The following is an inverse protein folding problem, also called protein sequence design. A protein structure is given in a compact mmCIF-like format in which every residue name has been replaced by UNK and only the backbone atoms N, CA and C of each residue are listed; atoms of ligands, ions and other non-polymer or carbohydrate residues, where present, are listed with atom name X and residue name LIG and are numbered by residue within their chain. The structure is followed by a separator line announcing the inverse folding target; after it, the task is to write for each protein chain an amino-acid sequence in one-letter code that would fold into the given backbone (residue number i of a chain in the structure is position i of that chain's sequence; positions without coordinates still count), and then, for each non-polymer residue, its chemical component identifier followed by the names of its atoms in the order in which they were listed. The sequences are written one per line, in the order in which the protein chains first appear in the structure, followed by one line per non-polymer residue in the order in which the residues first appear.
data_IF_832638259038
#
_entry.id   IF_832638259038
#
_cell.length_a   1.000
_cell.length_b   1.000
_cell.length_c   1.000
_cell.angle_alpha   90.00
_cell.angle_beta   90.00
_cell.angle_gamma   90.00
#
_symmetry.space_group_name_H-M   'P 1'
#
loop_
_entity.id
_entity.type
_entity.pdbx_description
1 polymer ?
#
# COMPACT_ATOMS: atom_id res chain seq x y z
N UNK A 1 23.41 30.88 -19.64
CA UNK A 1 23.64 31.70 -21.35
C UNK A 1 25.25 31.99 -20.71
N UNK A 2 26.24 32.04 -20.07
CA UNK A 2 27.58 32.36 -19.62
C UNK A 2 28.35 31.68 -20.55
N UNK A 3 28.12 30.19 -20.90
CA UNK A 3 28.79 29.43 -21.78
C UNK A 3 28.85 30.09 -23.09
N UNK A 4 27.83 30.84 -23.85
CA UNK A 4 28.35 31.85 -25.02
C UNK A 4 29.24 32.65 -24.95
N UNK A 5 29.43 33.52 -23.60
CA UNK A 5 30.16 34.38 -22.96
C UNK A 5 31.40 33.70 -22.91
N UNK A 6 31.86 32.59 -22.89
CA UNK A 6 33.23 32.18 -22.78
C UNK A 6 34.04 31.81 -23.95
N UNK A 7 33.17 31.50 -25.03
CA UNK A 7 33.79 31.13 -26.13
C UNK A 7 33.79 32.54 -26.84
N UNK A 8 33.31 33.52 -26.81
CA UNK A 8 33.58 35.10 -26.98
C UNK A 8 34.97 35.21 -26.57
N UNK A 9 35.24 35.31 -25.21
CA UNK A 9 35.93 35.53 -24.43
C UNK A 9 37.23 34.69 -24.77
N UNK A 10 37.19 33.49 -25.30
CA UNK A 10 38.45 32.44 -25.58
C UNK A 10 38.50 33.12 -26.99
N UNK A 11 38.29 34.04 -27.80
CA UNK A 11 38.29 34.62 -28.97
C UNK A 11 39.89 35.61 -28.69
N UNK A 12 39.37 36.07 -27.50
CA UNK A 12 40.78 37.41 -27.20
C UNK A 12 42.10 37.33 -27.00
N UNK A 13 42.32 36.15 -27.13
CA UNK A 13 44.16 35.27 -27.24
C UNK A 13 44.19 35.19 -28.72
N UNK A 14 43.97 35.22 -29.74
CA UNK A 14 44.27 34.66 -30.65
C UNK A 14 45.32 35.41 -31.71
N UNK A 15 46.28 34.88 -32.04
CA UNK A 15 47.12 35.36 -32.83
C UNK A 15 47.10 36.21 -34.06
N UNK A 16 46.82 37.61 -34.58
CA UNK A 16 46.52 37.91 -36.05
C UNK A 16 48.11 37.36 -36.59
N UNK A 17 48.04 36.22 -37.27
CA UNK A 17 48.98 35.43 -38.24
C UNK A 17 49.38 36.80 -39.52
N UNK A 18 48.33 37.52 -39.95
CA UNK A 18 49.09 38.04 -40.68
C UNK A 18 49.68 39.73 -40.38
N UNK A 19 49.96 39.73 -38.77
CA UNK A 19 51.19 40.76 -38.84
C UNK A 19 52.25 40.14 -38.16
N UNK A 20 51.83 38.76 -37.38
CA UNK A 20 53.38 37.98 -37.55
C UNK A 20 54.10 37.28 -38.93
N UNK A 21 53.39 37.35 -39.69
CA UNK A 21 54.04 37.11 -41.10
C UNK A 21 54.63 37.80 -41.32
N UNK A 22 54.63 39.59 -41.15
CA UNK A 22 55.74 40.97 -41.47
C UNK A 22 56.52 40.94 -40.43
N UNK A 23 56.06 40.54 -39.32
CA UNK A 23 57.10 41.19 -38.23
C UNK A 23 56.58 39.55 -37.01
N UNK A 24 57.63 38.95 -36.91
CA UNK A 24 57.38 37.61 -35.61
C UNK A 24 57.80 38.04 -34.19
N UNK A 25 58.32 39.65 -34.17
CA UNK A 25 58.34 39.95 -32.84
C UNK A 25 57.13 41.05 -32.37
N UNK A 26 56.07 41.18 -33.70
CA UNK A 26 55.45 42.04 -32.85
C UNK A 26 53.73 41.25 -32.31
N UNK A 27 53.55 41.08 -31.53
CA UNK A 27 52.74 40.59 -30.20
C UNK A 27 51.14 41.44 -30.54
N UNK A 28 50.23 40.87 -31.58
CA UNK A 28 49.10 41.08 -31.95
C UNK A 28 48.01 40.00 -32.33
N UNK A 29 47.50 40.52 -31.80
CA UNK A 29 45.60 39.55 -31.55
C UNK A 29 44.66 40.07 -32.77
N UNK A 30 43.90 39.01 -32.96
CA UNK A 30 42.54 39.59 -33.48
C UNK A 30 41.70 40.13 -32.35
N UNK A 31 40.76 41.10 -33.05
CA UNK A 31 39.89 41.96 -32.36
C UNK A 31 38.77 41.13 -31.89
N UNK A 32 38.11 40.88 -30.66
CA UNK A 32 37.46 40.37 -30.22
C UNK A 32 35.33 40.32 -31.22
N UNK A 33 35.00 39.47 -31.84
CA UNK A 33 33.96 40.33 -31.63
C UNK A 33 33.10 40.61 -30.42
N UNK A 34 32.26 41.75 -30.14
CA UNK A 34 31.34 42.05 -29.34
C UNK A 34 30.15 41.44 -29.23
N UNK A 35 30.11 40.72 -28.12
CA UNK A 35 28.63 40.54 -27.81
C UNK A 35 27.21 40.69 -28.62
N UNK A 36 27.56 42.41 -28.81
CA UNK A 36 26.20 43.43 -29.99
C UNK A 36 26.83 43.08 -31.08
N UNK A 37 27.91 42.88 -31.69
CA UNK A 37 27.82 42.73 -33.17
C UNK A 37 26.35 41.65 -33.83
N UNK A 38 26.06 42.12 -34.70
CA UNK A 38 24.73 41.35 -35.02
C UNK A 38 25.13 40.24 -35.58
N UNK A 39 26.27 39.84 -35.75
CA UNK A 39 26.22 37.80 -35.83
C UNK A 39 25.93 36.94 -35.09
N UNK A 40 26.89 37.64 -33.68
CA UNK A 40 26.35 37.30 -32.54
C UNK A 40 25.38 37.07 -31.79
N UNK A 41 24.33 38.54 -32.02
CA UNK A 41 23.01 38.47 -31.42
C UNK A 41 22.20 37.63 -32.75
N UNK A 42 22.23 37.03 -33.88
CA UNK A 42 22.19 36.02 -34.95
C UNK A 42 22.17 34.62 -34.34
N UNK A 43 23.27 34.62 -34.08
CA UNK A 43 23.65 33.20 -33.69
C UNK A 43 23.15 32.85 -32.77
N UNK A 44 22.63 34.16 -31.08
CA UNK A 44 22.39 34.04 -29.95
C UNK A 44 21.08 33.25 -30.04
N UNK A 45 20.54 34.23 -31.02
CA UNK A 45 18.72 33.80 -31.28
C UNK A 45 18.31 32.19 -31.67
N UNK A 46 19.38 31.82 -32.79
CA UNK A 46 19.47 30.52 -33.57
C UNK A 46 19.50 29.65 -32.73
N UNK A 47 20.66 29.79 -31.25
CA UNK A 47 20.95 28.92 -30.35
C UNK A 47 19.68 28.59 -29.49
N UNK A 48 19.03 29.84 -29.14
CA UNK A 48 17.95 29.75 -28.30
C UNK A 48 16.74 29.33 -29.03
N UNK A 49 16.26 29.48 -30.05
CA UNK A 49 15.15 28.84 -31.18
C UNK A 49 15.42 27.23 -31.12
N UNK A 50 16.86 26.66 -31.37
CA UNK A 50 17.15 25.42 -31.30
C UNK A 50 16.70 24.46 -30.35
N UNK A 51 17.03 25.90 -28.62
CA UNK A 51 17.17 24.97 -27.63
C UNK A 51 15.33 24.97 -27.39
N UNK A 52 14.90 25.92 -27.53
CA UNK A 52 13.58 25.85 -27.39
C UNK A 52 12.90 24.35 -28.21
N UNK A 53 13.58 24.16 -29.03
CA UNK A 53 12.48 23.08 -30.07
C UNK A 53 13.25 22.05 -29.93
N UNK A 54 13.94 21.79 -29.38
CA UNK A 54 14.70 20.53 -28.52
C UNK A 54 13.92 20.05 -26.86
N UNK A 55 13.94 21.18 -26.56
CA UNK A 55 12.96 21.21 -25.00
C UNK A 55 11.30 20.92 -24.95
N UNK A 56 10.78 20.77 -26.19
CA UNK A 56 9.23 20.12 -26.45
C UNK A 56 9.07 18.83 -26.29
N UNK A 57 10.26 17.81 -26.54
CA UNK A 57 10.13 16.45 -25.88
C UNK A 57 10.14 16.34 -24.28
N UNK A 58 10.85 16.50 -23.87
CA UNK A 58 11.20 16.99 -22.52
C UNK A 58 9.62 17.40 -21.87
N UNK A 59 9.30 18.63 -22.33
CA UNK A 59 8.37 19.05 -21.95
C UNK A 59 6.85 18.17 -21.83
N UNK A 60 7.30 17.51 -23.24
CA UNK A 60 6.01 16.64 -23.36
C UNK A 60 5.78 15.67 -22.43
N UNK A 61 7.14 14.89 -22.24
CA UNK A 61 7.24 13.65 -21.08
C UNK A 61 7.20 14.28 -19.84
N UNK A 62 7.17 15.39 -19.46
CA UNK A 62 6.94 15.63 -18.28
C UNK A 62 5.25 15.90 -17.99
N UNK A 63 4.64 16.19 -18.86
CA UNK A 63 3.20 16.25 -18.77
C UNK A 63 2.53 14.79 -18.58
N UNK A 64 3.32 13.60 -19.23
CA UNK A 64 3.03 12.05 -19.29
C UNK A 64 3.11 11.74 -17.60
N UNK A 65 4.03 12.31 -16.95
CA UNK A 65 4.04 11.87 -15.14
C UNK A 65 3.13 12.99 -14.67
N UNK A 66 2.51 14.30 -15.06
CA UNK A 66 1.88 14.48 -13.92
C UNK A 66 0.59 14.19 -13.77
N UNK A 67 -0.32 13.57 -15.07
CA UNK A 67 -1.12 12.62 -14.59
C UNK A 67 -1.17 12.34 -13.24
N UNK A 68 0.29 11.85 -12.61
CA UNK A 68 0.39 11.15 -11.09
C UNK A 68 0.77 11.77 -10.02
N UNK A 69 0.45 13.15 -10.54
CA UNK A 69 0.43 13.96 -9.26
C UNK A 69 -0.49 13.70 -7.73
N UNK A 70 -1.20 13.07 -7.85
CA UNK A 70 -2.31 12.41 -7.21
C UNK A 70 -1.51 11.79 -5.93
N UNK A 71 -0.48 10.64 -6.28
CA UNK A 71 0.32 9.92 -5.46
C UNK A 71 0.63 11.07 -4.68
N UNK A 72 1.59 12.03 -5.20
CA UNK A 72 2.22 12.74 -4.10
C UNK A 72 1.92 13.75 -3.42
N UNK A 73 0.62 14.47 -3.91
CA UNK A 73 -0.40 15.15 -3.01
C UNK A 73 -1.16 14.48 -1.92
N UNK A 74 -1.12 13.02 -1.98
CA UNK A 74 -2.23 12.41 -1.05
C UNK A 74 -1.16 11.35 -0.21
N UNK A 75 -1.07 11.65 1.27
CA UNK A 75 -0.83 10.74 2.52
C UNK A 75 -1.38 9.62 2.69
N UNK A 76 -0.72 8.53 3.20
CA UNK A 76 -1.42 7.94 3.02
C UNK A 76 -2.31 7.09 4.57
N UNK A 77 -1.96 8.43 5.65
CA UNK A 77 -2.93 7.69 6.53
C UNK A 77 -4.18 8.61 6.24
N UNK A 78 -4.12 9.74 5.39
CA UNK A 78 -5.55 10.66 4.89
C UNK A 78 -6.49 9.45 3.97
N UNK A 79 -5.61 8.83 2.93
CA UNK A 79 -6.10 8.05 1.93
C UNK A 79 -7.17 7.10 2.65
N UNK A 80 -5.93 6.27 3.89
CA UNK A 80 -7.01 4.73 4.45
C UNK A 80 -8.15 5.87 5.35
N UNK A 81 -7.67 6.72 5.67
CA UNK A 81 -9.26 7.06 6.83
C UNK A 81 -10.07 7.28 5.49
N UNK A 82 -10.03 7.95 4.60
CA UNK A 82 -11.23 8.09 3.81
C UNK A 82 -11.65 7.16 2.98
N UNK A 83 -10.65 6.08 3.05
CA UNK A 83 -11.10 4.79 2.15
C UNK A 83 -11.97 3.73 3.50
N UNK A 84 -11.66 3.57 5.12
CA UNK A 84 -12.25 2.65 5.71
C UNK A 84 -13.73 3.67 6.37
N UNK A 85 -14.00 4.99 5.83
CA UNK A 85 -14.68 5.90 6.56
C UNK A 85 -16.18 5.26 5.50
N UNK A 86 -15.57 4.71 4.24
CA UNK A 86 -16.67 4.53 3.13
C UNK A 86 -17.13 2.61 3.41
N UNK A 87 -16.70 2.18 4.45
CA UNK A 87 -17.05 0.76 4.57
C UNK A 87 -17.10 -0.07 3.36
N UNK A 88 -15.67 -0.34 3.16
CA UNK A 88 -15.30 -0.99 1.37
C UNK A 88 -15.66 -2.16 1.52
N UNK A 89 -16.43 -3.33 1.01
CA UNK A 89 -16.26 -4.33 1.10
C UNK A 89 -14.82 -5.26 0.37
N UNK A 90 -14.49 -6.52 1.44
CA UNK A 90 -13.43 -6.98 0.96
C UNK A 90 -13.16 -6.74 -0.45
N UNK A 91 -13.78 -7.36 -1.42
CA UNK A 91 -13.52 -7.42 -2.82
C UNK A 91 -13.04 -6.24 -3.14
N UNK A 92 -13.82 -5.02 -3.10
CA UNK A 92 -13.42 -3.55 -3.07
C UNK A 92 -11.94 -3.26 -2.72
N UNK A 93 -11.65 -3.36 -1.48
CA UNK A 93 -10.32 -3.39 -0.99
C UNK A 93 -9.98 -4.36 -1.49
N UNK A 94 -9.75 -5.30 -2.33
CA UNK A 94 -8.92 -6.11 -3.07
C UNK A 94 -8.79 -5.42 -4.60
N UNK A 95 -9.61 -4.80 -4.72
CA UNK A 95 -9.51 -4.73 -5.96
C UNK A 95 -8.66 -3.38 -6.07
N UNK A 96 -8.47 -2.56 -5.02
CA UNK A 96 -8.18 -1.03 -4.74
C UNK A 96 -6.19 -1.56 -4.76
N UNK A 97 -6.13 -2.32 -4.15
CA UNK A 97 -4.82 -3.13 -3.71
C UNK A 97 -4.59 -3.45 -5.20
N UNK A 98 -4.86 -4.05 -5.74
CA UNK A 98 -4.06 -4.43 -7.48
C UNK A 98 -4.34 -3.33 -8.32
N UNK A 99 -5.26 -2.03 -8.30
CA UNK A 99 -5.31 -0.92 -8.62
C UNK A 99 -3.66 0.13 -8.37
N UNK A 100 -3.36 0.12 -6.95
CA UNK A 100 -2.33 1.22 -6.97
C UNK A 100 -1.26 0.34 -6.90
N UNK A 101 -1.42 -1.37 -7.07
CA UNK A 101 -0.25 -1.92 -7.50
C UNK A 101 0.23 -1.67 -9.15
N UNK A 102 -1.00 -1.65 -10.15
CA UNK A 102 -1.12 -1.38 -11.60
C UNK A 102 -0.48 0.12 -11.90
N UNK A 103 -1.12 1.16 -10.83
CA UNK A 103 -0.50 2.24 -10.97
C UNK A 103 1.19 2.28 -11.37
N UNK A 104 2.02 1.74 -10.22
CA UNK A 104 3.38 1.50 -10.29
C UNK A 104 3.45 0.86 -10.89
N UNK A 105 3.41 -0.50 -11.61
CA UNK A 105 3.76 -0.38 -12.64
C UNK A 105 3.47 0.19 -14.05
N UNK A 106 2.19 0.84 -14.03
CA UNK A 106 2.03 1.74 -15.54
C UNK A 106 3.28 2.96 -15.21
N UNK A 107 3.75 4.03 -14.19
CA UNK A 107 4.87 4.27 -13.75
C UNK A 107 5.89 3.89 -14.26
N UNK A 108 6.42 2.76 -13.99
CA UNK A 108 7.47 2.41 -14.56
C UNK A 108 7.36 1.87 -15.85
N UNK A 109 6.65 1.96 -16.28
CA UNK A 109 6.66 1.21 -17.78
C UNK A 109 6.17 2.52 -19.16
N UNK A 110 5.62 4.08 -18.08
CA UNK A 110 5.80 5.36 -18.82
C UNK A 110 6.91 5.47 -19.55
N UNK A 111 8.32 5.38 -19.21
CA UNK A 111 9.74 5.70 -20.49
C UNK A 111 10.66 4.89 -19.26
N UNK A 112 11.66 4.97 -20.44
CA UNK A 112 12.92 4.48 -20.05
C UNK A 112 13.35 5.44 -18.66
N UNK A 113 14.38 4.23 -18.06
CA UNK A 113 14.70 5.52 -16.71
C UNK A 113 15.86 6.93 -17.08
N UNK A 114 16.10 6.51 -18.66
CA UNK A 114 17.04 7.53 -19.31
C UNK A 114 16.77 8.11 -20.92
N UNK A 115 16.18 8.99 -21.00
CA UNK A 115 15.17 9.27 -22.18
C UNK A 115 15.75 10.30 -23.04
N UNK A 116 16.69 9.65 -24.40
CA UNK A 116 17.32 10.51 -25.47
C UNK A 116 16.65 11.44 -26.10
N UNK A 117 16.74 12.21 -25.91
CA UNK A 117 16.32 13.53 -26.78
C UNK A 117 17.81 14.05 -28.04
N UNK A 118 17.16 14.59 -28.74
CA UNK A 118 18.75 14.78 -29.95
C UNK A 118 19.72 15.68 -29.41
N UNK A 119 19.13 16.33 -28.24
CA UNK A 119 20.47 17.24 -27.47
C UNK A 119 20.23 17.29 -26.03
N UNK A 120 19.47 16.21 -25.34
CA UNK A 120 19.28 16.42 -24.24
C UNK A 120 19.21 15.20 -23.70
N UNK A 121 19.66 14.85 -22.82
CA UNK A 121 18.88 13.46 -21.85
C UNK A 121 18.47 13.95 -20.66
N UNK A 122 17.35 13.45 -20.83
CA UNK A 122 16.25 13.77 -19.56
C UNK A 122 16.12 12.61 -18.12
N UNK A 123 16.82 11.93 -17.23
CA UNK A 123 16.68 11.39 -16.35
C UNK A 123 15.36 11.51 -15.72
N UNK A 124 14.64 10.19 -15.70
CA UNK A 124 13.52 9.86 -15.39
C UNK A 124 13.62 8.79 -14.13
N UNK A 125 14.67 8.22 -13.46
CA UNK A 125 14.73 7.67 -12.43
C UNK A 125 14.11 8.21 -11.33
N UNK A 126 14.48 9.26 -10.90
CA UNK A 126 14.30 9.82 -9.47
C UNK A 126 12.54 9.70 -9.26
N UNK A 127 11.75 10.44 -10.65
CA UNK A 127 10.67 10.76 -10.65
C UNK A 127 9.81 9.41 -10.77
N UNK A 128 10.83 8.74 -11.19
CA UNK A 128 9.73 7.08 -11.53
C UNK A 128 9.39 6.57 -10.12
N UNK A 129 11.04 6.61 -9.61
CA UNK A 129 10.85 6.05 -8.17
C UNK A 129 9.97 6.45 -7.04
N UNK A 130 10.26 7.72 -6.70
CA UNK A 130 9.34 8.68 -6.21
C UNK A 130 7.60 8.28 -6.75
N UNK A 131 7.08 8.44 -7.46
CA UNK A 131 6.08 7.77 -8.12
C UNK A 131 5.49 6.89 -7.39
N UNK A 132 6.45 5.15 -8.02
CA UNK A 132 6.61 4.28 -7.79
C UNK A 132 6.21 3.67 -5.60
N UNK A 133 7.02 4.34 -5.51
CA UNK A 133 7.37 4.20 -3.58
C UNK A 133 5.72 4.76 -3.46
N UNK A 134 5.52 6.15 -3.62
CA UNK A 134 3.86 6.41 -3.01
C UNK A 134 2.80 5.58 -3.32
N UNK A 135 2.74 5.35 -4.90
CA UNK A 135 1.50 4.28 -5.14
C UNK A 135 1.60 2.84 -3.98
N UNK A 136 3.09 2.69 -3.96
CA UNK A 136 3.14 1.33 -3.08
C UNK A 136 3.11 1.42 -1.78
N UNK A 137 2.83 2.92 -1.02
CA UNK A 137 2.84 3.33 -0.07
C UNK A 137 1.50 3.46 0.71
N UNK A 138 0.67 4.29 -0.48
CA UNK A 138 -0.77 3.56 -0.42
C UNK A 138 -0.95 2.05 -0.34
N UNK A 139 -1.15 1.51 -1.44
CA UNK A 139 -1.13 0.06 -1.28
C UNK A 139 -0.94 -0.63 0.05
N UNK A 140 0.17 -0.16 0.48
CA UNK A 140 0.47 -0.81 1.97
C UNK A 140 -0.24 -0.17 2.90
N UNK A 141 -0.75 1.32 2.99
CA UNK A 141 -1.81 1.35 3.72
C UNK A 141 -3.08 0.92 3.74
N UNK A 142 -3.26 0.48 2.57
CA UNK A 142 -4.69 -0.32 2.77
C UNK A 142 -4.51 -1.40 3.16
N UNK A 143 -3.37 -2.25 2.76
CA UNK A 143 -3.32 -3.51 3.48
C UNK A 143 -2.97 -3.67 5.06
N UNK A 144 -2.53 -2.59 5.62
CA UNK A 144 -2.24 -2.49 7.19
C UNK A 144 -3.77 -2.06 7.41
N UNK A 145 -4.39 -1.44 7.16
CA UNK A 145 -5.90 -1.29 7.27
C UNK A 145 -6.63 -2.61 7.65
N UNK A 146 -6.22 -3.59 6.37
CA UNK A 146 -7.21 -4.56 5.91
C UNK A 146 -6.88 -5.93 7.12
N UNK A 147 -5.47 -5.60 7.47
CA UNK A 147 -4.92 -6.44 8.68
C UNK A 147 -5.02 -6.35 9.91
N UNK A 148 -5.33 -4.78 10.43
CA UNK A 148 -5.96 -4.46 11.72
C UNK A 148 -7.14 -4.75 11.67
N UNK A 149 -8.13 -4.31 10.67
CA UNK A 149 -9.51 -4.79 10.94
C UNK A 149 -9.55 -6.21 11.03
N UNK A 150 -8.93 -7.30 10.19
CA UNK A 150 -8.74 -9.07 10.39
C UNK A 150 -8.42 -9.38 11.84
N UNK A 151 -7.17 -8.83 12.74
CA UNK A 151 -6.50 -8.92 13.86
C UNK A 151 -7.62 -8.73 14.98
N UNK A 152 -8.21 -7.26 14.95
CA UNK A 152 -9.42 -6.63 15.89
C UNK A 152 -10.61 -7.54 15.89
N UNK A 153 -11.07 -8.14 14.47
CA UNK A 153 -12.22 -9.28 14.08
C UNK A 153 -12.20 -10.20 14.91
N UNK A 154 -10.62 -11.16 14.68
CA UNK A 154 -10.41 -12.07 15.25
C UNK A 154 -10.14 -12.53 16.50
N UNK A 155 -9.75 -11.40 17.31
CA UNK A 155 -9.45 -11.22 18.32
C UNK A 155 -10.86 -11.31 19.43
N UNK A 156 -11.72 -10.18 19.01
CA UNK A 156 -13.29 -10.61 19.19
C UNK A 156 -14.12 -11.86 19.13
N UNK A 157 -13.38 -12.29 18.29
CA UNK A 157 -14.22 -14.17 18.12
C UNK A 157 -13.87 -14.45 19.23
N UNK A 158 -12.59 -14.70 19.25
CA UNK A 158 -12.16 -15.95 20.38
C UNK A 158 -12.40 -15.54 21.47
N UNK A 159 -12.08 -13.98 22.24
CA UNK A 159 -13.32 -13.61 23.30
C UNK A 159 -14.89 -13.81 23.41
N UNK A 160 -15.02 -14.27 22.19
CA UNK A 160 -16.51 -14.60 22.26
C UNK A 160 -16.97 -16.33 22.70
N UNK A 161 -15.72 -17.20 21.92
CA UNK A 161 -15.41 -18.40 22.16
C UNK A 161 -15.06 -18.85 23.49
N UNK A 162 -14.34 -18.34 24.07
CA UNK A 162 -13.50 -18.15 25.33
C UNK A 162 -15.05 -18.00 26.69
N UNK A 163 -15.84 -16.80 26.25
CA UNK A 163 -16.97 -16.42 26.96
C UNK A 163 -18.49 -17.59 26.80
N UNK A 164 -18.33 -17.67 25.60
CA UNK A 164 -19.08 -19.11 25.51
C UNK A 164 -18.97 -20.79 26.02
N UNK A 165 -17.54 -20.62 26.47
CA UNK A 165 -16.87 -22.27 27.19
C UNK A 165 -16.79 -22.19 27.80
N UNK A 166 -16.69 -21.02 28.92
CA UNK A 166 -16.57 -20.28 30.54
C UNK A 166 -18.57 -20.88 30.50
N UNK A 167 -19.58 -19.95 30.14
CA UNK A 167 -20.71 -20.50 30.02
C UNK A 167 -20.94 -22.02 30.00
N UNK A 168 -20.62 -22.71 28.88
CA UNK A 168 -21.09 -24.06 28.96
C UNK A 168 -20.65 -24.86 29.77
N UNK A 169 -19.01 -24.71 30.41
CA UNK A 169 -18.86 -24.92 31.58
C UNK A 169 -18.84 -24.75 33.34
N UNK A 170 -19.74 -24.14 33.39
CA UNK A 170 -20.64 -23.53 34.50
C UNK A 170 -21.48 -24.46 35.32
N UNK A 171 -21.51 -25.19 36.32
CA UNK A 171 -21.80 -26.10 36.88
C UNK A 171 -23.44 -25.56 37.60
N UNK A 172 -24.22 -26.66 36.78
CA UNK A 172 -25.78 -25.68 37.16
C UNK A 172 -26.17 -26.06 38.43
N UNK A 173 -26.18 -25.77 39.75
CA UNK A 173 -26.95 -25.93 41.15
C UNK A 173 -28.19 -25.91 41.53
N UNK A 174 -28.85 -25.15 40.46
CA UNK A 174 -30.37 -25.46 40.92
C UNK A 174 -31.31 -26.01 39.54
N UNK A 175 -32.53 -25.99 39.84
CA UNK A 175 -33.10 -26.27 38.53
C UNK A 175 -33.68 -25.68 37.37
N UNK A 176 -33.60 -24.42 37.82
CA UNK A 176 -33.25 -23.01 37.26
C UNK A 176 -31.73 -22.51 36.23
N UNK A 177 -30.85 -23.08 36.87
CA UNK A 177 -29.51 -23.41 36.29
C UNK A 177 -29.75 -24.26 34.99
N UNK A 178 -30.06 -25.48 35.27
CA UNK A 178 -30.24 -26.76 34.80
C UNK A 178 -30.95 -25.85 33.23
N UNK A 179 -32.49 -25.82 33.56
CA UNK A 179 -32.98 -24.89 32.60
C UNK A 179 -31.87 -23.99 31.71
N UNK A 180 -31.79 -22.82 32.04
CA UNK A 180 -30.82 -21.75 31.64
C UNK A 180 -29.55 -22.90 30.77
N UNK A 181 -28.92 -23.61 31.09
CA UNK A 181 -28.14 -24.13 30.51
C UNK A 181 -28.30 -25.00 29.33
N UNK A 182 -29.45 -25.78 29.07
CA UNK A 182 -30.28 -26.18 28.05
C UNK A 182 -30.29 -25.20 27.30
N UNK A 183 -31.56 -24.11 27.92
CA UNK A 183 -31.48 -23.43 26.57
C UNK A 183 -30.02 -22.75 26.01
N UNK A 184 -29.40 -22.34 26.64
CA UNK A 184 -27.76 -21.79 25.98
C UNK A 184 -27.27 -22.56 25.17
N UNK A 185 -27.18 -23.96 25.54
CA UNK A 185 -26.89 -25.04 24.02
C UNK A 185 -27.79 -25.12 22.61
N UNK A 186 -28.89 -24.68 22.83
CA UNK A 186 -30.02 -25.10 21.76
C UNK A 186 -29.39 -23.59 21.22
N UNK A 187 -29.42 -22.25 21.96
CA UNK A 187 -29.58 -21.24 21.17
C UNK A 187 -27.97 -21.37 20.59
N UNK A 188 -27.43 -21.36 21.01
CA UNK A 188 -25.66 -21.52 20.59
C UNK A 188 -25.36 -22.71 19.40
N UNK A 189 -26.57 -24.39 19.07
CA UNK A 189 -26.37 -25.03 18.08
C UNK A 189 -26.51 -23.76 17.17
N UNK A 190 -28.00 -22.88 17.16
CA UNK A 190 -28.83 -22.08 16.04
C UNK A 190 -27.63 -21.25 15.95
N UNK A 191 -26.79 -20.53 16.43
CA UNK A 191 -25.95 -19.64 16.44
C UNK A 191 -24.31 -19.78 15.48
N UNK A 192 -24.42 -21.29 15.49
CA UNK A 192 -22.72 -21.95 15.18
C UNK A 192 -23.05 -21.83 13.79
N UNK A 193 -23.93 -21.76 13.04
CA UNK A 193 -23.93 -21.57 11.30
C UNK A 193 -22.86 -19.79 11.41
N UNK A 194 -23.74 -18.76 11.85
CA UNK A 194 -23.22 -17.63 12.01
C UNK A 194 -22.03 -17.73 12.36
N UNK A 195 -21.34 -18.77 13.52
CA UNK A 195 -19.83 -18.44 13.68
C UNK A 195 -19.46 -19.31 12.53
N UNK A 196 -19.49 -20.46 12.20
CA UNK A 196 -18.65 -20.83 11.45
C UNK A 196 -18.48 -19.71 10.10
N UNK A 197 -19.44 -19.00 9.56
CA UNK A 197 -19.66 -18.18 8.42
C UNK A 197 -18.47 -16.92 8.60
N UNK A 198 -18.88 -16.16 9.79
CA UNK A 198 -17.46 -15.57 10.37
C UNK A 198 -15.93 -16.10 9.95
N UNK A 199 -15.87 -17.17 10.57
CA UNK A 199 -14.44 -18.09 10.66
C UNK A 199 -14.23 -17.96 8.63
N UNK A 200 -14.98 -18.38 7.75
CA UNK A 200 -15.17 -18.68 6.39
C UNK A 200 -14.57 -17.28 6.03
N UNK A 201 -15.41 -16.12 6.46
CA UNK A 201 -15.09 -15.08 6.09
C UNK A 201 -13.35 -14.42 6.56
N UNK A 202 -12.94 -14.68 7.65
CA UNK A 202 -11.99 -14.53 8.43
C UNK A 202 -10.63 -14.91 6.99
N UNK A 203 -10.83 -16.70 6.90
CA UNK A 203 -10.38 -16.73 5.59
C UNK A 203 -10.46 -17.01 4.50
N UNK A 204 -11.08 -16.07 4.49
CA UNK A 204 -11.11 -15.38 2.71
C UNK A 204 -10.12 -14.17 2.57
N UNK A 205 -10.38 -13.43 4.09
CA UNK A 205 -9.51 -12.24 4.13
C UNK A 205 -7.79 -12.65 4.51
N UNK A 206 -7.92 -13.80 5.19
CA UNK A 206 -6.65 -13.94 5.36
C UNK A 206 -5.94 -14.29 3.92
N UNK A 207 -6.49 -15.40 3.10
CA UNK A 207 -6.21 -15.42 1.50
C UNK A 207 -5.95 -14.39 0.93
N UNK A 208 -6.40 -12.83 0.79
CA UNK A 208 -6.66 -11.98 0.13
C UNK A 208 -4.83 -11.04 -0.04
N UNK A 209 -5.18 -11.10 1.85
CA UNK A 209 -3.82 -10.60 2.10
C UNK A 209 -2.40 -11.51 1.97
N UNK A 210 -2.36 -13.16 1.92
CA UNK A 210 -1.19 -14.07 1.76
C UNK A 210 -0.88 -13.90 0.06
N UNK A 211 -2.34 -13.65 -0.80
CA UNK A 211 -2.17 -13.44 -2.06
C UNK A 211 -1.38 -11.92 -2.16
N UNK A 212 -1.74 -10.92 -1.95
CA UNK A 212 -1.29 -9.63 -1.47
C UNK A 212 0.59 -9.61 -1.13
N UNK A 213 0.72 -10.81 -0.39
CA UNK A 213 2.15 -11.05 -0.10
C UNK A 213 2.17 -10.14 1.13
N UNK A 214 1.12 -9.57 1.67
CA UNK A 214 1.91 -9.14 3.28
C UNK A 214 1.92 -10.08 4.16
N UNK A 215 2.94 -9.23 4.53
CA UNK A 215 3.39 -10.32 6.07
C UNK A 215 2.19 -9.78 7.06
N UNK A 216 1.76 -10.66 7.42
CA UNK A 216 1.16 -10.73 9.30
C UNK A 216 2.04 -11.06 9.92
N UNK A 217 1.90 -10.46 11.11
CA UNK A 217 2.18 -10.72 12.81
C UNK A 217 1.83 -12.43 12.99
N UNK A 218 2.89 -12.67 13.55
CA UNK A 218 2.88 -13.74 13.66
C UNK A 218 1.71 -14.33 15.32
N UNK A 219 1.89 -13.16 16.00
CA UNK A 219 0.82 -13.37 16.96
C UNK A 219 -0.65 -13.43 16.32
N UNK A 220 -0.51 -12.41 15.32
CA UNK A 220 -1.89 -12.85 14.96
C UNK A 220 -2.21 -13.49 13.69
N UNK A 221 -0.88 -14.41 13.53
CA UNK A 221 -1.37 -15.77 12.69
C UNK A 221 -1.85 -16.62 13.66
N UNK A 222 -1.31 -16.79 14.62
CA UNK A 222 -1.75 -17.72 15.79
C UNK A 222 -2.73 -17.55 16.25
N UNK A 223 -3.61 -16.49 16.64
CA UNK A 223 -4.91 -16.14 17.05
C UNK A 223 -5.79 -16.52 15.89
N UNK A 224 -5.40 -16.62 14.44
CA UNK A 224 -6.02 -16.99 12.93
C UNK A 224 -6.60 -18.60 12.94
N UNK A 225 -5.38 -19.00 13.46
CA UNK A 225 -5.24 -20.28 13.84
C UNK A 225 -6.07 -21.15 14.67
N UNK A 226 -5.76 -20.44 15.92
CA UNK A 226 -6.66 -21.28 17.07
C UNK A 226 -8.23 -21.01 16.22
N UNK A 227 -8.51 -19.77 15.88
CA UNK A 227 -9.61 -19.61 15.96
C UNK A 227 -10.26 -20.63 15.27
N UNK A 228 -9.86 -21.06 13.75
CA UNK A 228 -10.27 -22.11 12.63
C UNK A 228 -10.83 -23.44 13.49
N UNK A 229 -9.82 -23.65 15.00
CA UNK A 229 -10.03 -25.05 15.48
C UNK A 229 -11.13 -24.93 16.25
N UNK A 230 -11.69 -23.43 16.99
CA UNK A 230 -12.91 -23.32 17.71
C UNK A 230 -13.86 -24.22 17.27
N UNK A 231 -14.74 -24.39 15.95
CA UNK A 231 -16.13 -25.18 15.69
C UNK A 231 -15.74 -26.35 16.05
N UNK A 232 -14.77 -26.94 16.07
CA UNK A 232 -14.77 -28.44 16.56
C UNK A 232 -14.72 -28.28 18.17
N UNK A 233 -13.86 -27.46 18.32
CA UNK A 233 -14.08 -27.24 20.39
C UNK A 233 -15.07 -27.40 20.86
N UNK A 234 -15.79 -26.41 19.86
CA UNK A 234 -17.04 -25.92 21.18
C UNK A 234 -18.12 -27.01 20.61
N UNK A 235 -18.36 -27.47 19.80
CA UNK A 235 -18.96 -29.04 19.38
C UNK A 235 -18.97 -30.04 20.10
N UNK A 236 -17.61 -30.30 20.57
CA UNK A 236 -17.07 -30.96 21.48
C UNK A 236 -17.37 -30.29 22.93
N UNK A 237 -17.52 -29.11 23.65
CA UNK A 237 -17.50 -28.71 25.01
C UNK A 237 -19.53 -28.96 24.97
N UNK A 238 -19.98 -28.72 23.63
CA UNK A 238 -21.59 -28.52 23.52
C UNK A 238 -22.09 -29.94 24.27
N UNK A 239 -21.19 -31.36 23.51
CA UNK A 239 -21.83 -32.68 23.81
C UNK A 239 -21.24 -32.65 25.10
N UNK A 240 -20.58 -32.59 25.36
CA UNK A 240 -20.05 -32.56 26.88
C UNK A 240 -20.82 -31.82 28.13
N UNK A 241 -21.38 -30.41 27.49
CA UNK A 241 -22.54 -30.11 28.39
C UNK A 241 -23.99 -30.69 28.39
N UNK A 242 -24.23 -31.30 27.60
CA UNK A 242 -25.47 -32.22 27.37
C UNK A 242 -25.01 -33.66 28.09
N UNK A 243 -23.78 -34.24 28.12
CA UNK A 243 -23.82 -35.54 28.98
C UNK A 243 -23.96 -34.75 30.34
N UNK A 244 -23.32 -33.73 30.56
CA UNK A 244 -23.56 -33.53 31.88
C UNK A 244 -24.87 -33.10 32.31
N UNK A 245 -25.83 -32.43 31.92
CA UNK A 245 -27.05 -32.41 31.77
C UNK A 245 -27.95 -33.15 32.26
N UNK A 246 -27.89 -34.62 31.42
CA UNK A 246 -27.86 -36.02 31.61
C UNK A 246 -27.36 -36.30 32.76
N UNK A 247 -26.60 -36.05 33.26
CA UNK A 247 -26.24 -36.76 34.39
C UNK A 247 -26.80 -35.97 35.67
N UNK A 248 -26.58 -34.39 35.89
CA UNK A 248 -27.20 -33.84 36.63
C UNK A 248 -28.55 -34.43 37.01
N UNK A 249 -29.59 -33.76 35.59
CA UNK A 249 -30.69 -34.57 35.36
C UNK A 249 -31.40 -36.24 36.49
N UNK A 250 -30.61 -36.96 35.95
CA UNK A 250 -30.60 -38.32 36.51
C UNK A 250 -30.28 -38.23 38.00
N UNK A 251 -29.15 -37.61 38.94
CA UNK A 251 -29.07 -37.48 40.06
C UNK A 251 -30.15 -36.59 40.90
N UNK A 252 -30.54 -35.88 40.15
CA UNK A 252 -32.13 -34.77 41.03
C UNK A 252 -32.86 -35.41 40.98
N UNK A 253 -33.40 -36.48 40.10
CA UNK A 253 -34.51 -37.01 39.73
C UNK A 253 -34.42 -38.48 41.35
N UNK A 254 -33.49 -39.14 41.29
CA UNK A 254 -33.01 -39.94 42.24
C UNK A 254 -32.68 -39.28 43.57
N UNK A 255 -32.60 -37.98 43.93
CA UNK A 255 -32.62 -37.16 45.12
C UNK A 255 -34.29 -37.10 45.40
N UNK A 256 -34.98 -36.38 44.69
CA UNK A 256 -36.54 -36.18 44.99
C UNK A 256 -36.80 -37.91 45.03
N UNK A 257 -36.97 -38.90 44.94
CA UNK A 257 -37.53 -40.03 45.17
C UNK A 257 -36.90 -40.73 46.18
N UNK A 258 -35.54 -40.17 46.72
CA UNK A 258 -35.25 -40.70 47.86
C UNK A 258 -36.15 -39.73 49.69
N UNK A 259 -36.49 -38.54 49.17
CA UNK A 259 -37.29 -37.48 49.77
C UNK A 259 -38.65 -37.82 49.66
N UNK A 260 -39.04 -38.89 49.43
CA UNK A 260 -40.71 -39.52 49.41
C UNK A 260 -40.63 -40.63 49.99
#
# INVERSE_FOLDING_TARGET
MDGCEDILTAGQGVDDISVKIVDASQERYLDPISGDDPLVMAARGTVAEVLAKNLRGPADLLKDYQEFNYLVETMPEDYVAQWSAQRPSLEASEAEVRRLQAVAEEVSQRSEASVGFRLIVVDCSGAQGTLIDAALSLRDAVLHWMADEFAASNLKLLEHFDSVTESLNAEPDTTEAMDGLEKFVAQLDTDMEGLVARIDYAKTVHDVLERARYLIDDEVSAFFWELCHWPIQINAEMEEARMRLIRYRSRYMNQLKAEQ
#
